data_IF_433192202918
#
_entry.id   IF_433192202918
#
_cell.length_a   1.000
_cell.length_b   1.000
_cell.length_c   1.000
_cell.angle_alpha   90.00
_cell.angle_beta   90.00
_cell.angle_gamma   90.00
#
_symmetry.space_group_name_H-M   'P 1'
#
loop_
_entity.id
_entity.type
_entity.pdbx_description
1 polymer ?
#
# COMPACT_ATOMS: atom_id res chain seq x y z
N UNK A 1 17.71 -6.56 -29.14
CA UNK A 1 18.21 -6.54 -28.10
C UNK A 1 17.17 -7.10 -26.49
N UNK A 2 18.19 -7.44 -25.96
CA UNK A 2 17.53 -7.69 -24.82
C UNK A 2 17.47 -6.43 -23.91
N UNK A 3 16.05 -6.38 -23.44
CA UNK A 3 15.85 -4.83 -22.70
C UNK A 3 16.35 -5.00 -20.97
N UNK A 4 17.41 -3.86 -20.85
CA UNK A 4 17.72 -3.69 -19.72
C UNK A 4 16.57 -3.68 -18.56
N UNK A 5 17.09 -4.10 -17.18
CA UNK A 5 16.19 -3.99 -16.14
C UNK A 5 15.68 -2.50 -16.31
N UNK A 6 16.77 -1.77 -15.91
CA UNK A 6 16.11 -0.08 -15.96
C UNK A 6 14.98 0.19 -16.87
N UNK A 7 15.28 -0.25 -18.08
CA UNK A 7 14.08 -0.03 -19.65
C UNK A 7 12.77 -0.74 -19.22
N UNK A 8 12.75 -1.91 -18.15
CA UNK A 8 11.50 -2.65 -17.90
C UNK A 8 11.12 -2.04 -17.18
N UNK A 9 11.56 -1.36 -15.84
CA UNK A 9 11.26 -0.69 -15.10
C UNK A 9 10.58 0.94 -15.30
N UNK A 10 11.03 1.81 -15.81
CA UNK A 10 10.67 2.95 -16.47
C UNK A 10 9.51 2.43 -17.47
N UNK A 11 9.68 1.74 -18.28
CA UNK A 11 8.44 1.16 -19.54
C UNK A 11 7.02 0.62 -18.44
N UNK A 12 7.19 -0.01 -17.17
CA UNK A 12 6.39 -0.31 -16.55
C UNK A 12 5.67 0.84 -15.23
N UNK A 13 6.60 2.04 -15.34
CA UNK A 13 6.24 2.92 -14.37
C UNK A 13 5.21 3.78 -15.02
N UNK A 14 5.65 3.98 -16.49
CA UNK A 14 5.35 4.60 -17.33
C UNK A 14 3.50 4.31 -17.91
N UNK A 15 3.26 3.08 -18.19
CA UNK A 15 2.00 2.47 -17.91
C UNK A 15 1.60 2.01 -17.21
N UNK A 16 1.87 2.02 -15.78
CA UNK A 16 1.04 1.86 -14.80
C UNK A 16 0.90 2.90 -13.46
N UNK A 17 1.71 4.14 -14.08
CA UNK A 17 1.57 5.13 -13.57
C UNK A 17 -0.19 5.66 -13.52
N UNK A 18 -0.74 5.85 -12.17
CA UNK A 18 -2.05 6.81 -12.07
C UNK A 18 -2.02 8.12 -12.69
N UNK A 19 -2.83 8.34 -13.40
CA UNK A 19 -2.96 10.07 -13.58
C UNK A 19 -2.65 11.12 -12.53
N UNK A 20 -1.62 11.67 -13.01
CA UNK A 20 -1.07 13.06 -11.49
C UNK A 20 -2.11 13.70 -11.02
N UNK A 21 -3.16 13.86 -11.66
CA UNK A 21 -4.25 15.09 -11.33
C UNK A 21 -5.52 14.33 -11.02
N UNK A 22 -5.81 12.93 -11.24
CA UNK A 22 -7.05 12.22 -10.66
C UNK A 22 -7.21 12.00 -9.02
N UNK A 23 -5.80 12.31 -8.09
CA UNK A 23 -5.89 12.54 -7.09
C UNK A 23 -6.10 13.77 -6.76
N UNK A 24 -7.81 14.20 -6.20
CA UNK A 24 -8.19 15.15 -5.66
C UNK A 24 -8.01 16.04 -4.34
N UNK A 25 -7.17 14.81 -3.13
CA UNK A 25 -6.85 15.64 -2.27
C UNK A 25 -5.91 15.86 -1.80
N UNK A 26 -4.68 15.54 -2.16
CA UNK A 26 -3.88 16.03 -2.43
C UNK A 26 -3.38 17.39 -2.96
N UNK A 27 -3.72 17.98 -3.58
CA UNK A 27 -4.21 19.70 -3.42
C UNK A 27 -4.55 20.17 -2.32
N UNK A 28 -5.57 19.37 -1.94
CA UNK A 28 -6.19 20.28 -0.61
C UNK A 28 -5.85 19.76 0.61
N UNK A 29 -4.78 18.60 0.98
CA UNK A 29 -3.46 18.96 1.92
C UNK A 29 -2.84 19.99 1.63
N UNK A 30 -2.15 19.78 0.76
CA UNK A 30 -0.86 20.61 0.26
C UNK A 30 -1.19 22.15 0.66
N UNK A 31 -2.41 22.63 0.54
CA UNK A 31 -2.94 24.21 0.89
C UNK A 31 -3.74 24.02 2.40
N UNK A 32 -3.57 23.32 3.20
CA UNK A 32 -4.32 23.11 4.44
C UNK A 32 -5.89 23.14 4.04
N UNK A 33 -6.20 22.87 2.94
CA UNK A 33 -7.96 23.15 3.17
C UNK A 33 -8.36 21.50 3.30
N UNK A 34 -7.70 20.36 3.05
CA UNK A 34 -8.37 19.09 4.22
C UNK A 34 -9.32 19.24 4.78
N UNK A 35 -10.97 18.63 4.94
CA UNK A 35 -11.50 18.85 6.35
C UNK A 35 -10.65 17.79 6.98
N UNK A 36 -10.63 18.05 7.98
CA UNK A 36 -10.59 17.15 9.28
C UNK A 36 -10.93 15.93 9.04
N UNK A 37 -12.64 15.68 9.11
CA UNK A 37 -13.47 14.63 8.80
C UNK A 37 -12.76 14.00 7.79
N UNK A 38 -12.11 13.91 6.34
CA UNK A 38 -11.42 13.79 5.12
C UNK A 38 -10.11 12.92 5.88
N UNK A 39 -9.13 13.49 6.77
CA UNK A 39 -8.22 13.18 6.76
C UNK A 39 -8.23 12.25 8.22
N UNK A 40 -9.90 12.59 8.68
CA UNK A 40 -10.27 11.27 9.62
C UNK A 40 -9.90 10.05 8.91
N UNK A 41 -10.94 10.10 7.88
CA UNK A 41 -11.60 8.69 6.99
C UNK A 41 -10.28 8.13 6.48
N UNK A 42 -9.65 8.99 5.76
CA UNK A 42 -8.32 8.64 5.02
C UNK A 42 -7.47 7.79 6.34
N UNK A 43 -7.50 8.20 7.39
CA UNK A 43 -6.11 7.91 8.70
C UNK A 43 -6.96 6.12 9.00
N UNK A 44 -8.34 5.93 8.97
CA UNK A 44 -9.15 4.79 9.13
C UNK A 44 -9.33 3.78 7.58
N UNK A 45 -8.78 4.53 6.65
CA UNK A 45 -9.13 3.25 5.38
C UNK A 45 -7.49 3.38 5.54
N UNK A 46 -6.81 4.03 5.34
CA UNK A 46 -5.09 3.63 6.04
C UNK A 46 -4.67 2.57 6.54
N UNK A 47 -5.21 2.41 8.13
CA UNK A 47 -4.92 1.27 8.26
C UNK A 47 -5.07 0.22 8.23
N UNK A 48 -6.17 0.13 7.51
CA UNK A 48 -6.71 -1.25 6.94
C UNK A 48 -5.40 -1.85 5.56
N UNK A 49 -4.82 -0.76 4.97
CA UNK A 49 -3.69 -1.16 3.73
C UNK A 49 -2.84 -1.34 4.31
N UNK A 50 -2.24 -0.72 5.47
CA UNK A 50 -0.64 -1.04 6.22
C UNK A 50 -0.78 -1.81 6.62
N UNK A 51 -1.48 -2.45 7.42
CA UNK A 51 -1.82 -3.67 8.00
C UNK A 51 -1.83 -5.00 7.05
N UNK A 52 -2.64 -4.67 5.75
CA UNK A 52 -2.65 -5.70 5.07
C UNK A 52 -1.14 -5.80 4.30
N UNK A 53 -0.78 -4.98 3.58
CA UNK A 53 0.93 -5.03 3.30
C UNK A 53 1.70 -5.64 4.02
N UNK A 54 1.47 -5.20 5.29
CA UNK A 54 2.80 -5.76 6.17
C UNK A 54 2.66 -7.57 6.35
N UNK A 55 1.46 -7.96 6.29
CA UNK A 55 0.63 -9.28 6.09
C UNK A 55 1.50 -9.78 5.49
N UNK A 56 1.57 -9.47 4.08
CA UNK A 56 2.01 -9.42 2.17
C UNK A 56 3.03 -9.45 2.45
N UNK A 57 3.77 -8.63 3.10
CA UNK A 57 5.49 -8.80 3.07
C UNK A 57 6.19 -9.59 3.80
N UNK A 58 5.60 -10.03 5.18
CA UNK A 58 6.04 -11.22 5.74
C UNK A 58 5.83 -12.45 5.06
N UNK A 59 4.80 -12.77 4.31
CA UNK A 59 4.39 -13.68 3.78
C UNK A 59 5.58 -14.22 2.46
N UNK A 60 5.60 -12.93 1.97
CA UNK A 60 6.69 -12.95 0.63
C UNK A 60 7.98 -13.19 1.34
N UNK A 61 8.47 -12.32 2.44
CA UNK A 61 9.85 -13.07 3.30
C UNK A 61 9.86 -14.66 3.50
N UNK A 62 8.75 -15.10 3.97
CA UNK A 62 9.11 -16.67 4.44
C UNK A 62 8.35 -17.07 3.76
N UNK A 63 8.70 -16.96 2.29
CA UNK A 63 8.41 -18.20 0.96
C UNK A 63 9.46 -19.19 1.02
N UNK A 64 9.30 -20.59 1.10
CA UNK A 64 10.16 -21.66 0.82
C UNK A 64 10.99 -21.28 -0.80
N UNK A 65 11.06 -20.76 -1.73
CA UNK A 65 11.63 -20.35 -2.66
C UNK A 65 12.69 -19.17 -2.83
N UNK A 66 12.39 -18.36 -1.67
CA UNK A 66 12.93 -17.05 -1.93
C UNK A 66 14.00 -16.78 -1.61
N UNK A 67 15.07 -16.06 -2.29
CA UNK A 67 16.56 -15.71 -2.08
C UNK A 67 16.29 -14.95 -0.78
N UNK A 68 17.85 -15.27 -0.46
CA UNK A 68 17.79 -14.39 0.94
C UNK A 68 17.91 -12.96 0.64
N UNK A 69 18.54 -12.29 -0.06
CA UNK A 69 18.12 -10.70 -0.57
C UNK A 69 16.72 -10.55 -0.54
N UNK A 70 16.40 -10.84 -1.50
CA UNK A 70 14.66 -10.97 -1.33
C UNK A 70 14.07 -11.08 -0.24
N UNK A 71 14.21 -12.09 0.46
CA UNK A 71 13.78 -12.25 2.35
C UNK A 71 14.00 -11.21 3.17
N UNK A 72 15.24 -10.41 2.88
CA UNK A 72 15.22 -9.34 3.85
C UNK A 72 15.39 -7.89 2.87
N UNK A 73 15.07 -8.05 2.00
CA UNK A 73 14.27 -7.31 1.29
C UNK A 73 12.57 -6.86 1.91
N UNK A 74 11.97 -7.89 1.67
CA UNK A 74 10.46 -7.89 2.05
C UNK A 74 10.42 -7.88 3.57
N UNK A 75 11.43 -8.24 4.56
CA UNK A 75 10.69 -8.08 5.84
C UNK A 75 11.48 -6.15 5.84
N UNK A 76 12.60 -5.62 5.25
CA UNK A 76 12.63 -4.12 5.43
C UNK A 76 11.27 -3.43 5.03
N UNK A 77 10.39 -3.52 4.49
CA UNK A 77 9.51 -3.06 3.83
C UNK A 77 8.00 -3.60 5.09
N UNK A 78 8.50 -4.70 5.46
CA UNK A 78 7.43 -5.19 6.50
C UNK A 78 7.56 -4.46 7.82
N UNK A 79 8.88 -4.20 8.50
CA UNK A 79 9.39 -2.82 9.13
C UNK A 79 9.04 -1.57 8.95
N UNK A 80 9.00 -1.43 7.63
CA UNK A 80 8.07 0.23 7.21
C UNK A 80 7.10 0.25 7.35
N UNK A 81 6.08 -0.58 6.90
CA UNK A 81 4.82 -0.54 7.47
C UNK A 81 4.30 -0.70 9.05
N UNK A 82 5.56 -1.62 9.97
CA UNK A 82 5.33 -1.06 11.18
C UNK A 82 5.55 0.27 11.73
N UNK A 83 6.23 1.11 11.34
CA UNK A 83 6.70 2.32 11.16
C UNK A 83 5.78 3.29 11.06
N UNK A 84 5.08 2.99 9.99
CA UNK A 84 3.48 3.78 8.96
C UNK A 84 2.07 3.63 9.95
N UNK A 85 2.06 1.89 10.22
CA UNK A 85 0.94 1.95 11.34
C UNK A 85 1.08 3.11 12.90
N UNK A 86 2.36 2.85 13.08
CA UNK A 86 2.50 4.22 14.43
C UNK A 86 1.91 5.20 14.31
N UNK A 87 2.42 5.91 13.14
CA UNK A 87 2.44 6.84 12.56
C UNK A 87 0.99 7.59 12.69
N UNK A 88 0.31 6.39 11.65
CA UNK A 88 -1.18 6.22 11.51
C UNK A 88 -1.52 6.20 12.62
N UNK A 89 -1.44 5.77 13.73
CA UNK A 89 -2.10 5.84 14.94
C UNK A 89 -2.07 7.53 15.58
N UNK A 90 -0.88 8.05 15.82
CA UNK A 90 -1.08 9.41 16.05
C UNK A 90 -1.70 10.23 15.18
N UNK A 91 -1.55 10.23 13.94
CA UNK A 91 -2.33 10.96 12.88
C UNK A 91 -3.87 10.60 12.82
N UNK A 92 -4.72 9.84 13.35
CA UNK A 92 -5.67 9.52 13.43
C UNK A 92 -6.47 10.04 14.77
N UNK A 93 -5.47 10.16 16.03
CA UNK A 93 -5.62 10.82 16.69
C UNK A 93 -5.57 12.66 16.87
N UNK A 94 -4.86 12.60 16.17
CA UNK A 94 -5.04 14.28 15.81
C UNK A 94 -5.62 14.44 14.93
N UNK A 95 -6.48 14.06 14.39
CA UNK A 95 -7.81 14.43 13.47
C UNK A 95 -9.04 13.91 14.42
N UNK A 96 -8.90 13.40 15.92
CA UNK A 96 -10.00 13.19 16.67
C UNK A 96 -10.56 11.73 16.64
N UNK A 97 -10.24 10.97 16.07
CA UNK A 97 -10.59 9.55 15.52
C UNK A 97 -10.63 8.84 17.09
N UNK A 98 -11.62 8.27 17.46
CA UNK A 98 -11.38 7.43 18.47
C UNK A 98 -11.62 6.08 18.47
N UNK A 99 -10.92 5.44 19.42
CA UNK A 99 -11.00 3.81 19.20
C UNK A 99 -11.83 2.85 19.19
N UNK A 100 -13.42 3.92 19.24
CA UNK A 100 -14.94 2.75 19.25
C UNK A 100 -15.05 3.15 17.38
N UNK A 101 -14.80 4.38 16.70
CA UNK A 101 -15.06 4.46 15.41
C UNK A 101 -13.79 3.99 15.08
N UNK A 102 -12.59 3.73 15.08
CA UNK A 102 -11.32 3.10 14.78
C UNK A 102 -11.81 1.48 14.61
N UNK A 103 -12.43 0.80 15.32
CA UNK A 103 -12.69 -0.37 15.67
C UNK A 103 -14.06 -0.75 14.61
N UNK A 104 -15.09 0.35 14.52
CA UNK A 104 -16.56 0.37 13.57
C UNK A 104 -16.03 0.62 12.18
N UNK A 105 -14.84 1.09 11.91
CA UNK A 105 -14.48 1.24 10.54
C UNK A 105 -14.15 0.07 9.56
N UNK A 106 -15.43 -0.54 8.45
CA UNK A 106 -14.90 -1.27 7.44
C UNK A 106 -14.58 -0.08 6.27
N UNK A 107 -13.07 -0.93 5.66
CA UNK A 107 -12.48 -0.16 4.70
C UNK A 107 -13.91 -0.35 3.80
N UNK A 108 -13.64 0.82 2.68
CA UNK A 108 -14.19 1.04 1.34
C UNK A 108 -13.72 -0.29 0.07
N UNK A 109 -15.00 -0.79 -0.21
CA UNK A 109 -14.40 -1.75 -1.40
C UNK A 109 -13.47 -1.81 -2.40
N UNK A 110 -12.76 -0.46 -2.50
CA UNK A 110 -11.77 -0.13 -3.21
C UNK A 110 -10.28 -0.48 -2.61
N UNK A 111 -10.99 -0.32 -1.18
CA UNK A 111 -9.43 -0.10 -0.76
C UNK A 111 -9.22 -1.78 0.05
N UNK A 112 -10.05 -2.47 -0.13
CA UNK A 112 -10.84 -4.26 0.11
C UNK A 112 -10.04 -4.73 -1.24
N UNK A 113 -9.73 -4.18 -2.64
CA UNK A 113 -9.14 -4.64 -3.25
C UNK A 113 -7.64 -4.56 -4.04
N UNK A 114 -7.28 -3.23 -3.81
CA UNK A 114 -5.78 -2.87 -3.57
C UNK A 114 -4.59 -3.88 -2.95
N UNK A 115 -5.44 -4.28 -1.61
CA UNK A 115 -3.86 -4.53 -0.52
C UNK A 115 -3.93 -6.18 -0.61
N UNK A 116 -5.04 -6.72 -0.37
CA UNK A 116 -4.80 -8.38 -0.17
C UNK A 116 -4.57 -9.41 -1.44
N UNK A 117 -5.13 -8.88 -2.65
CA UNK A 117 -5.62 -9.89 -3.65
C UNK A 117 -4.25 -9.76 -4.84
N UNK A 118 -4.16 -8.10 -4.89
CA UNK A 118 -3.14 -7.54 -5.98
C UNK A 118 -2.00 -8.49 -5.91
N UNK A 119 -1.31 -8.26 -4.54
CA UNK A 119 -0.14 -8.86 -3.74
C UNK A 119 -0.08 -10.79 -4.04
N UNK A 120 -1.39 -10.82 -3.27
CA UNK A 120 -0.87 -12.86 -3.10
C UNK A 120 -0.77 -13.28 -4.22
N UNK A 121 -1.68 -12.39 -5.59
CA UNK A 121 -1.83 -13.07 -6.59
C UNK A 121 -0.48 -13.23 -7.66
N UNK A 122 0.02 -11.97 -7.39
CA UNK A 122 2.04 -11.84 -7.34
C UNK A 122 2.70 -12.82 -7.03
N UNK A 123 2.65 -12.99 -5.98
CA UNK A 123 3.08 -14.07 -5.30
C UNK A 123 2.76 -16.03 -5.36
N UNK A 124 1.53 -16.22 -6.06
CA UNK A 124 1.10 -17.61 -7.07
C UNK A 124 1.65 -17.56 -8.18
N UNK A 125 1.55 -16.36 -9.26
CA UNK A 125 2.13 -16.62 -10.52
C UNK A 125 3.21 -16.37 -10.49
N UNK A 126 4.19 -17.79 -10.26
CA UNK A 126 5.56 -17.90 -10.43
C UNK A 126 6.24 -17.48 -11.52
N UNK A 127 5.65 -16.20 -12.79
CA UNK A 127 6.13 -15.85 -14.15
C UNK A 127 5.80 -14.92 -14.27
N UNK A 128 6.30 -12.90 -13.86
CA UNK A 128 5.94 -11.91 -13.94
C UNK A 128 5.21 -11.48 -15.39
N UNK A 129 5.33 -12.47 -16.28
CA UNK A 129 5.12 -11.70 -17.98
C UNK A 129 3.87 -12.07 -18.50
N UNK A 130 2.86 -12.37 -17.53
CA UNK A 130 1.55 -13.06 -18.09
C UNK A 130 0.56 -12.27 -17.12
N UNK A 131 0.61 -11.02 -16.95
CA UNK A 131 -1.47 -10.56 -16.43
C UNK A 131 -1.97 -10.22 -17.89
N UNK A 132 -2.14 -10.36 -18.55
CA UNK A 132 -3.42 -9.74 -19.71
C UNK A 132 -4.76 -9.17 -18.56
N UNK A 133 -4.87 -7.99 -19.42
CA UNK A 133 -5.63 -7.48 -19.15
C UNK A 133 -7.09 -7.67 -19.46
#
# INVERSE_FOLDING_TARGET
MVRTARELLEDATAKLAPDPHANRLLPLIARGAAQRSTLAALALEQRHVVAADRRAFLHLAERPDVEPQSAAFFALFAEGEALAQDRLGAFADACGVDEARAAACEPLADCRTVAPRSILRCGEVGHPARVAW
#
